data_IF_647380923568
#
_entry.id   IF_647380923568
#
_cell.length_a   1.000
_cell.length_b   1.000
_cell.length_c   1.000
_cell.angle_alpha   90.00
_cell.angle_beta   90.00
_cell.angle_gamma   90.00
#
_symmetry.space_group_name_H-M   'P 1'
#
loop_
_entity.id
_entity.type
_entity.pdbx_description
1 polymer ?
#
# COMPACT_ATOMS: atom_id res chain seq x y z
N UNK A 1 -9.41 7.03 17.54
CA UNK A 1 -8.65 5.82 17.81
C UNK A 1 -9.26 5.08 17.55
N UNK A 2 -7.83 3.91 16.40
CA UNK A 2 -8.46 3.04 15.39
C UNK A 2 -8.19 1.82 16.12
N UNK A 3 -8.68 0.90 15.30
CA UNK A 3 -8.83 -0.40 15.96
C UNK A 3 -7.51 -1.36 15.08
N UNK A 4 -6.85 -1.76 16.01
CA UNK A 4 -5.08 -2.05 15.85
C UNK A 4 -5.88 -3.26 14.85
N UNK A 5 -4.99 -3.68 13.79
CA UNK A 5 -5.02 -4.74 13.56
C UNK A 5 -3.77 -5.54 13.52
N UNK A 6 -3.37 -5.27 12.58
CA UNK A 6 -1.29 -5.69 12.53
C UNK A 6 -0.68 -4.64 13.28
N UNK A 7 -0.09 -5.19 14.25
CA UNK A 7 1.06 -3.91 14.92
C UNK A 7 2.39 -4.31 14.52
N UNK A 8 3.02 -3.79 13.96
CA UNK A 8 4.49 -3.78 14.05
C UNK A 8 4.96 -2.64 15.06
N UNK A 9 6.44 -2.17 14.77
CA UNK A 9 7.43 -1.56 15.92
C UNK A 9 7.12 -0.52 15.98
N UNK A 10 6.70 0.37 15.09
CA UNK A 10 6.74 2.17 14.83
C UNK A 10 5.20 2.53 14.54
N UNK A 11 4.35 1.29 13.43
CA UNK A 11 3.32 1.27 13.24
C UNK A 11 2.29 0.51 13.40
N UNK A 12 0.94 0.53 13.36
CA UNK A 12 -0.25 -0.78 13.13
C UNK A 12 -0.85 -0.40 11.92
N UNK A 13 -1.44 -1.69 11.02
CA UNK A 13 -2.71 -0.86 10.55
C UNK A 13 -3.76 -1.09 10.96
N UNK A 14 -4.91 -0.49 10.17
CA UNK A 14 -6.39 -0.81 10.99
C UNK A 14 -7.02 -0.58 9.42
N UNK A 15 -8.18 -0.97 9.83
CA UNK A 15 -9.64 -0.46 8.86
C UNK A 15 -9.61 0.46 8.92
N UNK A 16 -10.16 1.10 7.51
CA UNK A 16 -10.25 2.32 6.70
C UNK A 16 -11.99 2.51 7.38
N UNK A 17 -12.05 3.89 7.69
CA UNK A 17 -13.42 4.73 8.41
C UNK A 17 -13.82 5.51 7.33
N UNK A 18 -14.93 5.81 7.33
CA UNK A 18 -15.76 7.07 6.31
C UNK A 18 -15.07 8.68 6.97
N UNK A 19 -14.88 8.48 8.14
CA UNK A 19 -14.37 9.78 8.96
C UNK A 19 -12.81 10.40 8.54
N UNK A 20 -12.01 8.67 8.09
CA UNK A 20 -11.15 9.06 7.11
C UNK A 20 -11.01 10.12 6.14
N UNK A 21 -12.09 10.04 5.35
CA UNK A 21 -11.83 10.73 3.59
C UNK A 21 -11.59 12.25 3.95
N UNK A 22 -11.59 13.09 5.06
CA UNK A 22 -11.07 14.39 4.98
C UNK A 22 -9.49 14.13 4.65
N UNK A 23 -9.10 13.50 5.06
CA UNK A 23 -7.44 13.03 5.75
C UNK A 23 -7.20 12.39 4.17
N UNK A 24 -7.71 11.60 3.68
CA UNK A 24 -7.76 11.27 2.37
C UNK A 24 -7.75 12.25 1.18
N UNK A 25 -8.72 12.93 1.01
CA UNK A 25 -8.97 14.02 0.25
C UNK A 25 -7.43 15.05 0.30
N UNK A 26 -6.73 15.56 1.82
CA UNK A 26 -6.01 16.00 1.91
C UNK A 26 -4.65 15.68 1.23
N UNK A 27 -4.53 14.26 1.59
CA UNK A 27 -3.17 13.21 0.90
C UNK A 27 -3.53 13.63 -0.60
N UNK A 28 -4.39 13.33 -1.31
CA UNK A 28 -5.00 13.65 -2.14
C UNK A 28 -4.05 15.13 -3.00
N UNK A 29 -4.09 16.24 -2.73
CA UNK A 29 -4.18 17.44 -3.07
C UNK A 29 -2.17 17.42 -2.56
N UNK A 30 -1.56 16.97 -2.18
CA UNK A 30 -0.23 17.29 -1.74
C UNK A 30 -0.06 16.22 -2.29
N UNK A 31 -0.32 15.02 -2.98
CA UNK A 31 0.72 13.84 -4.03
C UNK A 31 0.35 14.07 -5.45
N UNK A 32 0.79 13.89 -6.41
CA UNK A 32 1.01 13.41 -7.56
C UNK A 32 -0.29 13.19 -8.52
N UNK A 33 -1.62 13.64 -8.03
CA UNK A 33 -2.63 13.24 -8.68
C UNK A 33 -3.00 14.09 -9.74
N UNK A 34 -2.41 14.65 -9.96
CA UNK A 34 -2.30 15.05 -11.62
C UNK A 34 -1.59 13.79 -12.37
N UNK A 35 -1.16 12.14 -11.58
CA UNK A 35 -0.95 11.29 -12.72
C UNK A 35 -2.46 10.56 -13.14
N UNK A 36 -3.43 10.91 -12.14
CA UNK A 36 -5.02 9.74 -12.43
C UNK A 36 -5.43 10.43 -13.31
N UNK A 37 -5.14 11.94 -13.58
CA UNK A 37 -6.24 12.61 -14.33
C UNK A 37 -7.57 13.26 -12.92
N UNK A 38 -7.82 12.29 -12.43
CA UNK A 38 -8.96 12.52 -11.31
C UNK A 38 -9.33 13.56 -10.44
N UNK A 39 -10.41 14.64 -10.08
CA UNK A 39 -10.21 15.42 -9.37
C UNK A 39 -11.03 14.79 -8.85
N UNK A 40 -10.08 14.62 -7.19
CA UNK A 40 -11.39 13.80 -5.93
C UNK A 40 -11.85 14.54 -5.17
N UNK A 41 -13.06 15.39 -5.24
CA UNK A 41 -13.79 15.71 -4.15
C UNK A 41 -14.06 15.09 -2.71
N UNK A 42 -14.03 15.69 -1.91
CA UNK A 42 -14.59 15.43 -0.61
C UNK A 42 -15.68 14.15 -0.51
N UNK A 43 -16.87 14.60 -1.44
CA UNK A 43 -18.10 13.57 -1.63
C UNK A 43 -17.62 12.21 -2.37
N UNK A 44 -16.94 12.44 -3.23
CA UNK A 44 -16.58 10.83 -4.24
C UNK A 44 -15.65 10.58 -3.27
N UNK A 45 -14.78 10.80 -2.44
CA UNK A 45 -14.51 10.32 -1.55
C UNK A 45 -14.83 9.17 -0.07
N UNK A 46 -15.90 10.03 0.29
CA UNK A 46 -16.79 9.49 1.23
C UNK A 46 -17.67 8.70 0.41
N UNK A 47 -18.31 8.64 -0.98
CA UNK A 47 -18.61 7.55 -1.47
C UNK A 47 -17.86 6.22 -2.08
N UNK A 48 -16.65 6.48 -2.24
CA UNK A 48 -15.57 5.65 -2.63
C UNK A 48 -14.94 4.89 -1.50
N UNK A 49 -15.19 5.58 0.07
CA UNK A 49 -15.13 4.71 0.94
C UNK A 49 -16.33 4.06 1.37
N UNK A 50 -17.41 4.33 1.57
CA UNK A 50 -18.74 3.87 1.69
C UNK A 50 -18.74 2.42 1.07
N UNK A 51 -18.11 2.43 -0.29
CA UNK A 51 -18.43 1.39 -1.14
C UNK A 51 -17.15 0.58 -1.49
N UNK A 52 -16.37 0.43 -0.65
CA UNK A 52 -15.28 0.28 -0.49
C UNK A 52 -14.17 -0.20 1.01
N UNK A 53 -15.35 -0.14 1.85
CA UNK A 53 -14.95 -0.07 3.82
C UNK A 53 -14.15 -1.69 4.00
N UNK A 54 -15.40 -2.48 3.12
CA UNK A 54 -15.10 -3.93 3.52
C UNK A 54 -13.77 -4.88 2.67
N UNK A 55 -13.07 -3.79 2.07
CA UNK A 55 -11.82 -4.55 1.31
C UNK A 55 -10.71 -5.06 2.29
N UNK A 56 -10.92 -6.35 2.43
CA UNK A 56 -10.29 -7.00 3.80
C UNK A 56 -9.07 -6.88 3.74
N UNK A 57 -8.37 -6.51 2.72
CA UNK A 57 -7.08 -6.72 2.21
C UNK A 57 -6.34 -5.34 2.53
N UNK A 58 -7.30 -4.05 2.34
CA UNK A 58 -7.08 -2.77 2.26
C UNK A 58 -6.82 -1.74 3.83
N UNK A 59 -5.56 -1.67 4.31
CA UNK A 59 -5.32 -1.08 5.44
C UNK A 59 -5.47 0.24 5.68
N UNK A 60 -5.47 1.44 6.57
CA UNK A 60 -4.71 2.33 7.25
C UNK A 60 -3.63 2.12 8.00
N UNK A 61 -2.38 2.82 7.37
CA UNK A 61 -1.63 3.05 8.03
C UNK A 61 -1.41 4.22 9.18
N UNK A 62 -1.34 3.76 10.98
CA UNK A 62 -1.33 4.47 11.60
C UNK A 62 -0.10 4.44 12.63
N UNK A 63 0.70 5.63 12.88
CA UNK A 63 2.06 5.52 13.56
C UNK A 63 1.35 5.36 15.10
N UNK A 64 2.26 4.31 15.78
CA UNK A 64 1.63 4.12 17.10
C UNK A 64 2.13 5.44 18.34
N UNK A 65 2.84 6.34 17.72
CA UNK A 65 4.00 7.67 18.53
C UNK A 65 2.66 8.54 18.90
N UNK A 66 2.22 8.52 17.89
CA UNK A 66 0.71 9.46 17.69
C UNK A 66 -0.54 9.15 17.39
N UNK A 67 -1.05 8.04 17.37
CA UNK A 67 -1.93 7.62 16.56
C UNK A 67 -2.57 8.36 15.43
N UNK A 68 -1.50 8.50 14.15
CA UNK A 68 -1.92 9.27 13.21
C UNK A 68 -2.01 8.67 11.88
N UNK A 69 -3.06 8.85 11.31
CA UNK A 69 -3.14 8.18 9.86
C UNK A 69 -2.30 8.94 8.83
N UNK A 70 -1.18 8.10 7.95
CA UNK A 70 -0.49 8.69 7.71
C UNK A 70 -0.10 8.09 6.33
N UNK A 71 -0.95 6.79 6.08
CA UNK A 71 -1.48 6.52 4.29
C UNK A 71 -2.02 5.22 4.77
N UNK A 72 -2.28 4.41 3.47
CA UNK A 72 -2.68 2.87 3.32
C UNK A 72 -1.50 2.41 2.45
N UNK A 73 -2.15 0.91 2.72
CA UNK A 73 -1.52 -0.17 2.64
C UNK A 73 -1.88 -1.66 2.20
N UNK A 74 -2.06 -2.30 1.32
CA UNK A 74 -3.33 -3.12 0.84
C UNK A 74 -2.87 -4.16 0.08
N UNK A 75 -3.53 -5.70 -0.28
CA UNK A 75 -3.42 -6.47 -1.67
C UNK A 75 -4.72 -6.27 -2.31
N UNK A 76 -5.07 -6.06 -3.14
CA UNK A 76 -5.71 -6.42 -3.74
C UNK A 76 -5.97 -6.83 -5.16
N UNK A 77 -7.23 -7.19 -5.61
CA UNK A 77 -7.29 -7.98 -7.12
C UNK A 77 -7.02 -9.69 -6.38
N UNK A 78 -7.29 -9.92 -5.49
CA UNK A 78 -6.82 -11.51 -4.54
C UNK A 78 -7.88 -12.57 -5.18
N UNK A 79 -6.74 -13.22 -5.94
CA UNK A 79 -7.26 -14.43 -6.65
C UNK A 79 -6.67 -15.72 -6.15
N UNK A 80 -7.97 -16.20 -5.39
CA UNK A 80 -7.93 -17.41 -4.33
C UNK A 80 -7.48 -19.18 -4.88
N UNK A 81 -7.90 -18.52 -6.23
CA UNK A 81 -7.86 -20.21 -6.88
C UNK A 81 -6.31 -19.83 -7.64
N UNK A 82 -5.07 -19.27 -8.15
CA UNK A 82 -4.22 -19.02 -8.25
C UNK A 82 -3.38 -18.33 -6.78
N UNK A 83 -3.35 -18.15 -6.03
CA UNK A 83 -3.43 -17.19 -4.93
C UNK A 83 -2.16 -16.31 -5.03
N UNK A 84 -2.28 -15.73 -5.54
CA UNK A 84 -2.00 -14.36 -5.97
C UNK A 84 -2.88 -12.81 -5.81
N UNK A 85 -1.87 -12.17 -5.72
CA UNK A 85 -2.43 -10.21 -5.48
C UNK A 85 -1.57 -9.28 -5.59
N UNK A 86 -2.43 -8.37 -5.40
CA UNK A 86 -1.36 -6.90 -6.18
C UNK A 86 -1.33 -6.20 -4.74
N UNK A 87 0.21 -5.88 -4.46
CA UNK A 87 0.28 -4.72 -3.61
C UNK A 87 -0.05 -3.55 -4.03
N UNK A 88 -0.89 -2.38 -3.07
CA UNK A 88 -0.88 -0.92 -3.49
C UNK A 88 -0.75 -0.29 -1.93
N UNK A 89 0.54 0.46 -1.93
CA UNK A 89 0.71 1.27 -1.10
C UNK A 89 0.75 2.80 -1.14
N UNK A 90 0.34 3.79 -0.25
CA UNK A 90 0.39 5.42 -0.59
C UNK A 90 1.05 5.92 0.88
N UNK A 91 1.80 6.46 1.22
CA UNK A 91 1.89 7.51 2.01
C UNK A 91 1.64 8.68 2.02
N UNK A 92 0.87 9.33 2.40
CA UNK A 92 0.02 10.30 1.35
C UNK A 92 0.56 11.25 2.62
N UNK A 93 1.20 11.25 3.80
CA UNK A 93 1.67 12.07 4.61
C UNK A 93 3.19 12.60 4.54
N UNK A 94 3.63 13.90 3.62
CA UNK A 94 4.42 14.36 3.31
C UNK A 94 5.64 14.07 4.43
N UNK A 95 5.39 14.57 5.31
CA UNK A 95 6.42 14.79 6.98
C UNK A 95 6.94 13.58 7.20
N UNK A 96 5.82 12.07 6.74
CA UNK A 96 5.76 10.94 7.35
C UNK A 96 6.88 10.09 6.28
N UNK A 97 6.92 10.03 5.26
CA UNK A 97 7.81 9.65 4.20
C UNK A 97 9.39 9.99 4.58
N UNK A 98 10.32 9.06 3.92
CA UNK A 98 11.57 8.14 4.56
C UNK A 98 11.81 8.03 5.85
N UNK A 99 11.09 7.93 6.70
CA UNK A 99 11.31 7.31 8.39
C UNK A 99 10.60 5.68 8.47
N UNK A 100 11.09 4.68 7.03
CA UNK A 100 10.78 3.74 6.92
C UNK A 100 9.73 3.05 7.43
N UNK A 101 8.35 3.93 7.51
CA UNK A 101 6.99 3.28 7.92
C UNK A 101 6.45 2.46 6.34
N UNK A 102 7.11 3.21 5.19
CA UNK A 102 6.76 2.23 4.26
C UNK A 102 6.72 1.42 4.03
N UNK A 103 8.24 0.78 4.56
CA UNK A 103 9.40 -0.91 4.36
C UNK A 103 8.77 -1.21 5.45
N UNK A 104 8.37 -0.42 6.45
CA UNK A 104 7.56 -1.60 7.97
C UNK A 104 6.00 -2.30 7.51
N UNK A 105 5.29 -1.15 6.79
CA UNK A 105 3.57 -1.34 6.36
C UNK A 105 3.98 -2.06 5.24
N UNK A 106 4.60 -2.56 3.99
CA UNK A 106 4.75 -3.50 2.93
C UNK A 106 5.49 -4.78 3.83
N UNK A 107 6.41 -5.12 4.82
CA UNK A 107 6.55 -6.28 5.57
C UNK A 107 5.24 -6.97 6.41
N UNK A 108 4.56 -6.04 6.77
CA UNK A 108 3.17 -6.22 7.84
C UNK A 108 1.84 -6.75 7.14
N UNK A 109 2.00 -6.40 5.47
CA UNK A 109 0.72 -6.70 4.76
C UNK A 109 1.56 -7.99 3.76
N UNK A 110 2.81 -8.15 4.02
CA UNK A 110 3.58 -9.18 2.49
C UNK A 110 2.94 -10.63 4.03
N UNK A 111 3.58 -9.99 5.45
CA UNK A 111 2.92 -11.23 7.00
C UNK A 111 1.99 -11.58 6.52
N UNK A 112 0.69 -10.71 6.18
CA UNK A 112 -0.28 -10.77 6.65
C UNK A 112 -1.11 -11.77 5.40
N UNK A 113 -0.46 -11.39 3.77
CA UNK A 113 -0.79 -12.17 2.80
C UNK A 113 -0.51 -13.36 2.31
N UNK A 114 0.58 -14.01 2.94
CA UNK A 114 1.35 -14.89 3.10
C UNK A 114 0.92 -15.72 3.83
N UNK A 115 1.01 -15.45 5.14
CA UNK A 115 0.89 -16.51 6.41
C UNK A 115 -0.30 -16.68 6.59
N UNK A 116 -1.42 -15.47 6.73
CA UNK A 116 -2.85 -15.39 6.84
C UNK A 116 -3.89 -15.88 5.81
N UNK A 117 -3.56 -15.04 4.66
CA UNK A 117 -4.40 -15.22 3.48
C UNK A 117 -3.63 -16.45 2.45
N UNK A 118 -2.48 -17.12 2.58
CA UNK A 118 -2.41 -18.31 2.15
C UNK A 118 -1.81 -17.93 0.65
N UNK A 119 -1.89 -16.68 0.09
CA UNK A 119 -1.20 -16.22 -1.20
C UNK A 119 0.05 -16.73 -1.53
N UNK A 120 0.66 -16.80 -3.10
CA UNK A 120 1.86 -17.14 -2.70
C UNK A 120 2.75 -16.60 -3.75
N UNK A 121 1.88 -15.81 -4.50
CA UNK A 121 3.08 -14.55 -5.37
C UNK A 121 2.09 -13.01 -4.83
N UNK A 122 2.77 -12.38 -4.52
CA UNK A 122 2.19 -10.43 -4.62
C UNK A 122 3.34 -9.84 -5.35
N UNK A 123 2.77 -9.35 -6.45
CA UNK A 123 2.92 -8.33 -7.81
C UNK A 123 2.76 -6.89 -7.36
N UNK A 124 3.29 -6.10 -8.08
CA UNK A 124 3.01 -4.68 -7.83
C UNK A 124 3.46 -4.23 -8.97
N UNK A 125 3.08 -2.56 -9.68
CA UNK A 125 3.58 -1.76 -10.56
C UNK A 125 4.17 -0.57 -10.28
N UNK A 126 5.03 -0.27 -10.70
CA UNK A 126 5.27 1.35 -10.16
C UNK A 126 6.08 1.83 -11.59
N UNK A 127 5.90 3.24 -11.67
CA UNK A 127 6.23 3.97 -12.91
C UNK A 127 7.93 4.12 -12.68
N UNK A 128 8.90 4.30 -13.90
CA UNK A 128 10.46 3.68 -13.46
C UNK A 128 11.17 4.78 -13.12
N UNK A 129 10.31 6.36 -13.30
CA UNK A 129 11.35 7.65 -12.25
C UNK A 129 10.89 7.23 -10.67
N UNK A 130 10.18 6.71 -10.27
CA UNK A 130 9.90 6.44 -8.85
C UNK A 130 11.12 5.79 -7.86
N UNK A 131 12.22 6.17 -8.00
CA UNK A 131 13.31 5.28 -7.64
C UNK A 131 13.09 5.12 -5.95
N UNK A 132 12.80 6.20 -5.53
CA UNK A 132 12.54 5.77 -3.78
C UNK A 132 11.41 4.45 -3.63
N UNK A 133 10.00 4.52 -4.71
CA UNK A 133 9.49 3.28 -4.43
C UNK A 133 9.94 2.05 -4.36
N UNK A 134 10.84 2.02 -5.67
CA UNK A 134 11.33 0.90 -6.48
C UNK A 134 12.73 0.64 -5.08
N UNK A 135 13.33 1.30 -4.52
CA UNK A 135 14.07 0.90 -3.69
C UNK A 135 13.23 0.30 -2.36
N UNK A 136 12.46 0.99 -1.95
CA UNK A 136 11.80 0.28 -0.59
C UNK A 136 10.71 -1.52 -1.14
N UNK A 137 10.98 -1.42 -2.11
CA UNK A 137 10.37 -2.76 -2.60
C UNK A 137 11.08 -3.48 -2.74
N UNK A 138 12.19 -3.22 -3.21
CA UNK A 138 14.03 -4.02 -3.17
C UNK A 138 14.30 -4.64 -1.96
N UNK A 139 13.93 -3.59 -0.62
CA UNK A 139 13.94 -3.44 0.72
C UNK A 139 13.60 -4.90 1.27
N UNK A 140 12.05 -4.73 0.55
CA UNK A 140 11.34 -5.90 1.20
C UNK A 140 10.88 -7.36 0.32
N UNK A 141 12.11 -7.32 -0.73
CA UNK A 141 12.41 -8.33 -1.14
C UNK A 141 11.45 -8.47 -2.21
N UNK A 142 10.90 -7.86 -3.28
CA UNK A 142 10.52 -7.92 -4.41
C UNK A 142 11.62 -7.38 -5.55
N UNK A 143 11.20 -8.51 -6.79
CA UNK A 143 12.25 -8.31 -7.87
C UNK A 143 10.89 -7.93 -9.14
N UNK A 144 12.39 -7.38 -10.26
CA UNK A 144 11.20 -6.84 -11.21
C UNK A 144 11.35 -7.98 -12.02
N UNK A 145 9.90 -8.55 -12.91
CA UNK A 145 9.40 -9.68 -13.41
C UNK A 145 9.45 -8.91 -14.55
N UNK A 146 8.96 -7.82 -15.02
CA UNK A 146 8.32 -6.96 -16.57
C UNK A 146 8.66 -6.01 -16.66
N UNK A 147 8.11 -5.43 -17.17
CA UNK A 147 8.34 -3.92 -18.09
C UNK A 147 7.69 -3.91 -19.45
N UNK A 148 6.26 -3.06 -19.00
CA UNK A 148 5.04 -2.06 -20.14
C UNK A 148 5.94 -0.57 -20.55
N UNK A 149 6.82 -0.59 -21.50
CA UNK A 149 7.07 0.65 -22.16
C UNK A 149 6.47 1.67 -22.97
N UNK A 150 6.55 2.81 -22.21
CA UNK A 150 5.90 4.36 -22.43
C UNK A 150 4.50 4.37 -22.15
N UNK A 151 4.34 3.52 -21.17
CA UNK A 151 2.68 2.80 -20.83
C UNK A 151 2.11 4.27 -19.83
N UNK A 152 2.63 4.92 -19.63
CA UNK A 152 1.87 5.63 -18.71
C UNK A 152 2.75 7.39 -18.94
N UNK A 153 1.29 8.00 -19.79
CA UNK A 153 1.73 9.47 -19.72
C UNK A 153 1.71 10.52 -18.60
N UNK A 154 2.78 11.24 -18.46
CA UNK A 154 2.84 12.09 -17.22
C UNK A 154 3.52 13.46 -17.09
N UNK A 155 3.18 14.16 -17.16
CA UNK A 155 3.32 15.83 -17.57
C UNK A 155 3.80 16.17 -18.40
N UNK A 156 2.99 15.27 -19.79
CA UNK A 156 3.91 15.99 -20.94
C UNK A 156 4.95 14.28 -21.71
N UNK A 157 5.03 13.38 -21.06
CA UNK A 157 6.12 12.84 -21.22
C UNK A 157 5.45 10.96 -21.28
N UNK A 158 6.22 9.80 -22.05
CA UNK A 158 6.09 8.39 -21.92
C UNK A 158 6.88 7.62 -20.65
N UNK A 159 6.33 7.24 -19.72
CA UNK A 159 7.43 7.02 -18.79
C UNK A 159 7.06 5.24 -18.89
N UNK A 160 8.04 4.47 -18.93
CA UNK A 160 7.78 2.57 -18.33
C UNK A 160 7.13 2.40 -17.18
N UNK A 161 6.73 1.63 -17.21
CA UNK A 161 5.75 0.99 -16.11
C UNK A 161 6.94 -0.81 -15.97
N UNK A 162 6.92 -0.68 -14.39
CA UNK A 162 8.06 -2.01 -13.92
C UNK A 162 6.80 -2.83 -13.65
N UNK A 163 6.77 -3.69 -13.38
CA UNK A 163 6.67 -5.02 -12.67
C UNK A 163 7.36 -5.80 -11.96
N UNK A 164 7.10 -5.45 -10.78
CA UNK A 164 7.65 -6.62 -9.62
C UNK A 164 6.88 -7.58 -8.89
N UNK A 165 7.80 -8.63 -8.52
CA UNK A 165 6.69 -9.60 -7.49
C UNK A 165 7.46 -10.09 -6.35
N UNK A 166 7.00 -11.15 -5.66
CA UNK A 166 7.75 -11.51 -4.48
C UNK A 166 6.71 -12.54 -4.24
N UNK A 167 7.38 -13.97 -4.22
CA UNK A 167 7.20 -15.30 -3.54
C UNK A 167 6.96 -15.78 -2.27
N UNK A 168 6.42 -16.60 -1.61
CA UNK A 168 5.89 -16.88 -0.38
C UNK A 168 6.94 -17.24 0.07
N UNK A 169 7.86 -18.42 -0.99
CA UNK A 169 8.79 -18.75 -0.63
C UNK A 169 10.17 -18.06 -0.23
N UNK A 170 10.48 -16.91 -0.94
CA UNK A 170 11.44 -15.79 -0.51
C UNK A 170 11.20 -14.70 0.44
N UNK A 171 10.06 -15.03 1.29
CA UNK A 171 9.29 -14.24 2.40
C UNK A 171 9.76 -15.02 3.28
N UNK A 172 10.50 -14.66 3.95
CA UNK A 172 10.78 -15.26 5.42
C UNK A 172 10.68 -14.47 6.69
N UNK A 173 9.77 -13.37 6.62
CA UNK A 173 9.58 -12.57 8.15
C UNK A 173 8.73 -12.75 8.80
N UNK A 174 8.53 -12.33 9.96
CA UNK A 174 7.40 -12.60 10.96
C UNK A 174 6.82 -11.10 11.59
N UNK A 175 6.60 -10.08 10.89
CA UNK A 175 6.82 -8.74 11.16
C UNK A 175 5.77 -8.50 12.14
N UNK A 176 4.30 -9.39 12.43
CA UNK A 176 3.30 -8.76 12.87
C UNK A 176 3.42 -9.11 14.46
N UNK A 177 3.66 -7.99 15.35
CA UNK A 177 3.97 -8.48 17.17
C UNK A 177 2.66 -9.43 18.03
N UNK A 178 1.69 -8.79 17.33
CA UNK A 178 0.25 -9.04 18.07
C UNK A 178 -0.17 -10.51 17.79
N UNK A 179 0.57 -11.42 17.43
CA UNK A 179 0.36 -13.08 17.18
C UNK A 179 -0.20 -13.40 18.31
N UNK A 180 -1.37 -13.84 19.04
CA UNK A 180 -1.85 -15.14 19.85
C UNK A 180 -1.58 -16.49 18.92
N UNK A 181 -0.35 -16.64 19.77
CA UNK A 181 0.00 -18.15 19.10
C UNK A 181 0.01 -19.09 20.20
#
# INVERSE_FOLDING_TARGET
>A
MYYKKLIGKNIYLAPKTIEDAEKYADFRTTDYLGKSGKIMTLEKEREYLETHIDDEATLNIITLSEDKLIGTVGIENIDHLNKRGTLGIFIGDVEEREKGYGTEAINLILDYGFNYLNLNNIKLDVVEFNERAIACYKKCGFKECGRRRKSEFIDGKYYDRISMDVLKEEFTGRYILNRNI
#
